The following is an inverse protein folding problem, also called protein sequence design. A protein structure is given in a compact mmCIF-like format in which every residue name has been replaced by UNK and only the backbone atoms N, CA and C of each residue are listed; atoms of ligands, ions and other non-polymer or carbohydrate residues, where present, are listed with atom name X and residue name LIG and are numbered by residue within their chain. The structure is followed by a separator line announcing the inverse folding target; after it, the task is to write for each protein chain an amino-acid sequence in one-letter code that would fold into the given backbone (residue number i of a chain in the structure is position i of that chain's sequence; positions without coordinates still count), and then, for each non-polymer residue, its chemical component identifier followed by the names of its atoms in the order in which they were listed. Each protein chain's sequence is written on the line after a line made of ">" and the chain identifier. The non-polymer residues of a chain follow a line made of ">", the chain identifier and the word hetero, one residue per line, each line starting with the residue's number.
data_IF_284350944526
#
_entry.id   IF_284350944526
#
_cell.length_a   1.000
_cell.length_b   1.000
_cell.length_c   1.000
_cell.angle_alpha   90.00
_cell.angle_beta   90.00
_cell.angle_gamma   90.00
#
_symmetry.space_group_name_H-M   'P 1'
#
loop_
_entity.id
_entity.type
_entity.pdbx_description
1 polymer ?
#
# COMPACT_ATOMS: atom_id res chain seq x y z
N UNK A 1 8.21 3.17 -21.27
CA UNK A 1 7.95 2.00 -20.18
C UNK A 1 6.60 2.75 -20.35
N UNK A 2 5.18 2.08 -20.62
CA UNK A 2 3.83 3.09 -20.55
C UNK A 2 3.77 1.92 -18.87
N UNK A 3 2.69 3.23 -17.96
CA UNK A 3 2.44 2.55 -16.91
C UNK A 3 3.46 2.33 -16.05
N UNK A 4 2.87 2.60 -14.24
CA UNK A 4 3.45 2.26 -13.13
C UNK A 4 2.66 0.94 -12.92
N UNK A 5 3.84 -0.16 -12.36
CA UNK A 5 3.09 -1.45 -11.95
C UNK A 5 1.85 -1.44 -10.90
N UNK A 6 0.77 -1.23 -10.88
CA UNK A 6 0.24 -1.59 -9.32
C UNK A 6 0.69 -2.68 -8.64
N UNK A 7 0.48 -2.22 -7.34
CA UNK A 7 0.74 -3.08 -6.28
C UNK A 7 -0.03 -3.33 -5.16
N UNK A 8 -0.23 -3.84 -4.61
CA UNK A 8 -0.71 -4.38 -2.92
C UNK A 8 0.02 -4.52 -1.68
N UNK A 9 -0.37 -4.24 -0.49
CA UNK A 9 0.23 -4.12 0.32
C UNK A 9 -0.62 -4.67 1.27
N UNK A 10 0.05 -5.89 2.13
CA UNK A 10 -0.88 -6.51 2.88
C UNK A 10 -0.26 -6.53 4.42
N UNK A 11 -1.10 -6.07 5.61
CA UNK A 11 -0.88 -5.70 6.68
C UNK A 11 -0.55 -4.45 6.43
N UNK A 12 -0.86 -3.61 5.48
CA UNK A 12 -0.39 -2.09 5.76
C UNK A 12 -0.68 -1.46 6.97
N UNK A 13 -1.49 -1.55 8.03
CA UNK A 13 -1.96 -1.19 8.98
C UNK A 13 -0.24 -1.49 9.81
N UNK A 14 0.51 -2.67 9.90
CA UNK A 14 1.54 -3.03 10.84
C UNK A 14 2.72 -2.05 10.42
N UNK A 15 3.76 -1.93 11.34
CA UNK A 15 5.39 -1.49 10.96
C UNK A 15 5.81 -1.84 9.87
N UNK A 16 5.88 -3.08 9.30
CA UNK A 16 6.49 -3.09 7.96
C UNK A 16 5.84 -2.33 6.79
N UNK A 17 4.56 -3.05 7.03
CA UNK A 17 3.27 -2.16 5.74
C UNK A 17 3.63 -0.51 5.87
N UNK A 18 3.34 -0.07 6.89
CA UNK A 18 3.37 1.51 6.78
C UNK A 18 4.66 1.96 6.46
N UNK A 19 5.47 1.32 6.22
CA UNK A 19 7.19 1.18 5.82
C UNK A 19 6.98 1.11 4.24
N UNK A 20 6.47 0.17 3.71
CA UNK A 20 6.60 -0.44 2.10
C UNK A 20 5.19 1.52 2.18
N UNK A 21 4.27 1.06 2.27
CA UNK A 21 3.40 2.84 1.77
C UNK A 21 4.36 4.13 1.90
N UNK A 22 5.63 4.01 3.05
CA UNK A 22 6.43 5.23 2.74
C UNK A 22 7.54 5.43 1.42
N UNK A 23 7.81 4.16 1.30
CA UNK A 23 8.67 3.86 0.44
C UNK A 23 8.35 3.37 -1.11
N UNK A 24 6.46 3.49 -1.00
CA UNK A 24 6.41 3.24 -2.38
C UNK A 24 5.68 4.58 -3.15
N UNK A 25 5.12 5.33 -2.21
CA UNK A 25 4.30 6.76 -1.99
C UNK A 25 5.21 7.24 -3.50
N UNK A 26 6.21 7.44 -3.91
CA UNK A 26 6.64 7.99 -5.24
C UNK A 26 7.59 7.17 -5.94
N UNK A 27 7.37 6.09 -5.83
CA UNK A 27 8.34 4.64 -6.46
C UNK A 27 7.99 5.44 -8.62
N UNK A 28 9.27 5.25 -8.72
CA UNK A 28 9.33 5.44 -10.47
C UNK A 28 8.39 4.17 -11.04
N UNK A 29 8.50 2.70 -10.11
CA UNK A 29 8.06 1.64 -11.02
C UNK A 29 6.83 1.25 -10.49
N UNK A 30 6.18 1.71 -9.20
CA UNK A 30 5.17 0.90 -8.54
C UNK A 30 4.04 2.19 -8.32
N UNK A 31 2.81 2.22 -8.12
CA UNK A 31 1.67 2.86 -7.54
C UNK A 31 0.96 1.51 -6.42
N UNK A 32 0.62 2.52 -5.35
CA UNK A 32 -0.11 1.34 -4.62
C UNK A 32 -1.78 1.52 -5.03
N UNK A 33 -2.20 0.53 -5.80
CA UNK A 33 -3.41 -0.18 -6.15
C UNK A 33 -4.29 -0.23 -5.17
N UNK A 34 -3.69 -0.94 -3.90
CA UNK A 34 -4.90 -1.13 -2.78
C UNK A 34 -3.71 -1.87 -1.35
N UNK A 35 -4.38 -1.25 -0.56
CA UNK A 35 -4.24 -1.33 1.47
C UNK A 35 -4.89 -3.00 1.86
N UNK A 36 -4.57 -3.88 1.92
CA UNK A 36 -5.14 -4.81 2.91
C UNK A 36 -4.50 -4.85 4.62
N UNK A 37 -6.04 -5.16 4.85
CA UNK A 37 -5.38 -4.83 6.51
C UNK A 37 -6.25 -5.59 7.31
N UNK A 38 -6.49 -6.00 8.82
CA UNK A 38 -7.34 -6.94 9.32
C UNK A 38 -8.40 -6.56 9.23
N UNK A 39 -9.28 -7.80 9.31
CA UNK A 39 -10.88 -7.49 9.55
C UNK A 39 -11.44 -6.15 10.20
N UNK A 40 -10.89 -6.07 11.18
CA UNK A 40 -11.58 -4.81 12.04
C UNK A 40 -11.53 -3.01 10.87
N UNK A 41 -9.89 -2.96 10.38
CA UNK A 41 -10.04 -2.41 9.35
C UNK A 41 -10.59 -2.29 8.30
N UNK A 42 -11.33 -3.57 7.76
CA UNK A 42 -11.51 -3.40 6.48
C UNK A 42 -12.60 -2.61 5.61
N UNK A 43 -12.27 -1.15 4.99
CA UNK A 43 -13.79 -0.32 4.90
C UNK A 43 -13.51 0.53 5.41
N UNK A 44 -12.12 0.98 6.31
CA UNK A 44 -12.17 2.44 6.93
C UNK A 44 -10.90 2.54 6.15
N UNK A 45 -11.03 4.06 5.41
CA UNK A 45 -9.74 4.83 5.04
C UNK A 45 -8.30 4.49 5.89
N UNK A 46 -7.34 4.30 5.37
CA UNK A 46 -5.99 4.34 5.95
C UNK A 46 -5.09 6.00 6.27
N UNK A 47 -5.24 5.73 7.83
CA UNK A 47 -4.91 6.54 7.97
C UNK A 47 -5.68 6.81 9.48
#
# INVERSE_FOLDING_TARGET
>A
MEGKIPVGILGATGAVGQRFVQILADHPWFEIASLAASERSAGRPYG
#
